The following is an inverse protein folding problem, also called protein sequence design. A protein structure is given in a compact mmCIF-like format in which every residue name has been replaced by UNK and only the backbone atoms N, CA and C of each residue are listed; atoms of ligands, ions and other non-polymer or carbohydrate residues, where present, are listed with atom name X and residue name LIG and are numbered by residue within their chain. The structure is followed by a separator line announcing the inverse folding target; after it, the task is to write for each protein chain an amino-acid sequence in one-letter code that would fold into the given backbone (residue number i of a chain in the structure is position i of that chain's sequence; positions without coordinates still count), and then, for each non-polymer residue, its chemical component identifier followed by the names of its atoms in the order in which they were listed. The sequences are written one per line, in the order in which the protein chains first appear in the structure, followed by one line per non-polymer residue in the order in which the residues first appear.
data_IF_102021599489
#
_entry.id   IF_102021599489
#
_cell.length_a   1.000
_cell.length_b   1.000
_cell.length_c   1.000
_cell.angle_alpha   90.00
_cell.angle_beta   90.00
_cell.angle_gamma   90.00
#
_symmetry.space_group_name_H-M   'P 1'
#
loop_
_entity.id
_entity.type
_entity.pdbx_description
1 polymer ?
#
# COMPACT_ATOMS: atom_id res chain seq x y z
N UNK A 1 19.59 7.10 26.87
CA UNK A 1 18.91 7.98 27.67
C UNK A 1 17.61 6.52 27.75
N UNK A 2 16.99 6.40 29.06
CA UNK A 2 15.60 5.14 29.00
C UNK A 2 14.21 6.18 28.67
N UNK A 3 13.81 5.56 27.64
CA UNK A 3 12.58 6.18 26.66
C UNK A 3 11.42 6.43 28.31
N UNK A 4 10.57 7.76 28.24
CA UNK A 4 9.82 7.77 29.13
C UNK A 4 8.76 6.50 29.07
N UNK A 5 8.27 6.46 30.31
CA UNK A 5 7.46 5.14 30.52
C UNK A 5 5.99 5.60 29.68
N UNK A 6 5.78 6.76 29.60
CA UNK A 6 4.58 7.86 28.67
C UNK A 6 5.21 7.89 27.28
N UNK A 7 6.39 7.64 26.63
CA UNK A 7 6.49 7.82 25.17
C UNK A 7 5.73 6.69 24.27
N UNK A 8 6.07 5.41 24.18
CA UNK A 8 5.58 4.77 24.17
C UNK A 8 4.10 4.51 23.47
N UNK A 9 3.22 4.59 24.78
CA UNK A 9 1.73 4.94 24.67
C UNK A 9 1.35 5.74 24.08
N UNK A 10 1.55 7.32 24.23
CA UNK A 10 1.73 8.30 23.35
C UNK A 10 1.92 8.02 22.14
N UNK A 11 2.91 7.56 21.46
CA UNK A 11 3.29 7.43 20.11
C UNK A 11 2.30 6.37 19.44
N UNK A 12 1.65 5.30 20.41
CA UNK A 12 0.85 4.32 19.69
C UNK A 12 -0.83 4.94 19.74
N UNK A 13 -1.17 6.06 20.60
CA UNK A 13 -2.62 6.54 20.84
C UNK A 13 -2.57 7.65 19.37
N UNK A 14 -0.88 8.33 18.98
CA UNK A 14 -1.33 8.96 18.02
C UNK A 14 -1.03 8.42 17.00
N UNK A 15 -0.52 7.18 16.64
CA UNK A 15 -0.58 6.32 15.41
C UNK A 15 -1.89 5.93 15.34
N UNK A 16 -2.63 5.49 15.93
CA UNK A 16 -3.90 4.93 16.22
C UNK A 16 -5.02 5.59 15.47
N UNK A 17 -4.64 7.25 16.14
CA UNK A 17 -5.41 8.04 16.04
C UNK A 17 -5.65 8.91 14.67
N UNK A 18 -4.71 8.41 13.66
CA UNK A 18 -4.28 9.03 12.35
C UNK A 18 -4.70 7.77 11.80
N UNK A 19 -4.81 6.58 12.08
CA UNK A 19 -4.99 5.84 11.43
C UNK A 19 -6.84 5.82 11.36
N UNK A 20 -7.22 6.18 12.45
CA UNK A 20 -8.86 6.08 12.07
C UNK A 20 -9.15 7.09 11.11
N UNK A 21 -8.33 8.63 11.73
CA UNK A 21 -8.83 9.36 10.56
C UNK A 21 -8.38 9.36 9.47
N UNK A 22 -7.39 8.45 8.48
CA UNK A 22 -6.86 8.15 7.17
C UNK A 22 -8.01 7.41 6.87
N UNK A 23 -8.88 6.33 7.20
CA UNK A 23 -10.13 5.46 7.17
C UNK A 23 -11.34 6.69 7.28
N UNK A 24 -11.61 7.05 8.00
CA UNK A 24 -12.34 8.24 7.50
C UNK A 24 -12.56 8.85 6.17
N UNK A 25 -11.26 8.95 5.85
CA UNK A 25 -10.68 10.23 5.08
C UNK A 25 -11.56 9.08 3.51
N UNK A 26 -10.71 7.50 3.30
CA UNK A 26 -10.96 6.60 2.54
C UNK A 26 -12.71 6.12 2.57
N UNK A 27 -13.24 6.29 3.20
CA UNK A 27 -15.04 5.92 3.30
C UNK A 27 -15.75 7.08 2.76
N UNK A 28 -15.13 8.21 2.91
CA UNK A 28 -15.48 9.31 2.32
C UNK A 28 -14.74 9.66 0.75
N UNK A 29 -14.25 9.25 0.52
CA UNK A 29 -13.93 9.08 -1.05
C UNK A 29 -14.26 7.80 -1.90
N UNK A 30 -14.96 6.98 -0.96
CA UNK A 30 -15.35 5.44 -1.37
C UNK A 30 -17.22 6.20 -1.67
N UNK A 31 -17.74 6.87 -0.95
CA UNK A 31 -18.83 6.89 -0.70
C UNK A 31 -18.49 8.12 -2.29
N UNK A 32 -18.11 8.82 -2.03
CA UNK A 32 -18.05 9.96 -3.31
C UNK A 32 -17.66 9.58 -4.73
N UNK A 33 -16.72 8.80 -4.71
CA UNK A 33 -16.25 8.54 -6.07
C UNK A 33 -16.37 7.44 -6.93
N UNK A 34 -16.31 5.91 -6.11
CA UNK A 34 -16.57 4.96 -6.21
C UNK A 34 -17.50 4.25 -7.34
N UNK A 35 -18.37 4.80 -7.41
CA UNK A 35 -20.00 4.89 -7.89
C UNK A 35 -19.48 5.28 -9.52
N UNK A 36 -19.46 6.41 -9.85
CA UNK A 36 -18.97 6.95 -10.92
C UNK A 36 -17.94 7.13 -11.34
N UNK A 37 -16.65 7.86 -10.91
CA UNK A 37 -14.98 7.89 -11.48
C UNK A 37 -14.32 7.09 -11.04
N UNK A 38 -14.07 5.51 -11.31
CA UNK A 38 -12.83 4.36 -10.75
C UNK A 38 -11.26 5.04 -10.71
N UNK A 39 -11.22 6.40 -11.80
CA UNK A 39 -10.04 6.67 -11.86
C UNK A 39 -10.01 7.76 -10.48
N UNK A 40 -10.78 8.76 -10.52
CA UNK A 40 -10.66 9.70 -9.27
C UNK A 40 -10.55 8.83 -8.13
N UNK A 41 -11.21 7.85 -8.15
CA UNK A 41 -11.37 7.29 -6.81
C UNK A 41 -9.49 6.74 -6.68
N UNK A 42 -9.24 6.11 -7.45
CA UNK A 42 -7.83 5.94 -7.44
C UNK A 42 -6.67 6.73 -7.10
N UNK A 43 -7.32 7.68 -7.62
CA UNK A 43 -6.21 8.98 -7.34
C UNK A 43 -5.95 9.81 -6.36
N UNK A 44 -7.42 9.75 -5.40
CA UNK A 44 -7.47 10.70 -4.59
C UNK A 44 -6.90 9.20 -3.31
N UNK A 45 -7.47 8.15 -3.36
CA UNK A 45 -7.17 7.07 -2.68
C UNK A 45 -5.40 6.89 -2.60
N UNK A 46 -4.77 6.81 -3.67
CA UNK A 46 -3.39 6.96 -3.74
C UNK A 46 -2.96 8.09 -2.97
N UNK A 47 -3.40 9.80 -2.93
CA UNK A 47 -3.21 10.77 -2.55
C UNK A 47 -2.68 10.61 -1.18
N UNK A 48 -4.01 9.41 0.08
CA UNK A 48 -4.46 9.39 1.06
C UNK A 48 -3.06 8.15 1.46
N UNK A 49 -3.02 7.30 0.55
CA UNK A 49 -2.17 6.40 1.01
C UNK A 49 -0.41 7.21 0.40
N UNK A 50 -0.07 8.08 -0.13
CA UNK A 50 1.16 8.94 -0.12
C UNK A 50 1.02 9.39 1.22
N UNK A 51 0.32 10.09 1.87
CA UNK A 51 0.29 11.32 2.82
C UNK A 51 0.33 9.84 3.94
N UNK A 52 -0.39 8.71 4.07
CA UNK A 52 0.00 7.92 5.40
C UNK A 52 1.19 8.08 5.25
N UNK A 53 2.01 7.41 4.03
CA UNK A 53 3.31 6.61 3.89
C UNK A 53 4.04 7.82 4.12
N UNK A 54 4.08 9.18 4.05
CA UNK A 54 5.16 10.54 4.70
C UNK A 54 4.92 10.45 6.25
N UNK A 55 3.46 10.19 6.95
CA UNK A 55 3.37 10.61 7.98
C UNK A 55 3.58 9.35 9.42
N UNK A 56 4.09 7.93 8.47
CA UNK A 56 4.67 6.85 9.25
C UNK A 56 5.89 6.99 8.77
N UNK A 57 6.49 7.53 7.53
CA UNK A 57 8.01 7.67 7.59
C UNK A 57 8.60 8.89 8.67
N UNK A 58 7.51 9.54 9.25
CA UNK A 58 8.17 10.74 9.87
C UNK A 58 8.61 10.57 11.55
N UNK A 59 7.76 9.00 11.72
CA UNK A 59 7.86 8.48 13.22
C UNK A 59 8.94 7.64 13.08
N UNK A 60 10.17 6.98 11.96
CA UNK A 60 10.92 6.49 11.98
C UNK A 60 12.66 6.95 12.10
N UNK A 61 13.47 6.56 12.43
CA UNK A 61 14.74 7.26 11.98
C UNK A 61 15.04 7.45 10.72
N UNK A 62 16.45 7.89 9.94
CA UNK A 62 15.98 7.89 9.14
C UNK A 62 16.79 6.51 8.61
N UNK A 63 16.53 5.71 7.46
CA UNK A 63 16.78 4.99 6.70
C UNK A 63 17.58 4.93 6.05
N UNK A 64 19.53 4.47 6.09
CA UNK A 64 19.91 3.73 5.00
C UNK A 64 19.33 2.79 3.91
N UNK A 65 19.01 3.43 2.54
CA UNK A 65 18.54 2.28 1.46
C UNK A 65 19.41 2.39 0.41
N UNK A 66 20.46 1.28 0.47
CA UNK A 66 20.90 1.03 -0.59
C UNK A 66 20.33 0.12 -2.04
N UNK A 67 20.22 0.75 -3.05
CA UNK A 67 19.59 0.28 -4.27
C UNK A 67 20.73 0.25 -5.54
N UNK A 68 20.95 -1.19 -5.57
CA UNK A 68 21.78 -1.98 -7.07
C UNK A 68 20.71 -2.28 -7.91
N UNK A 69 21.40 -1.99 -9.22
CA UNK A 69 20.86 -1.94 -10.53
C UNK A 69 19.82 -1.55 -10.84
N UNK A 70 18.94 -2.15 -12.16
CA UNK A 70 18.20 -1.15 -12.92
C UNK A 70 16.82 -1.17 -12.22
N UNK A 71 16.07 0.40 -11.75
CA UNK A 71 14.97 0.57 -11.26
C UNK A 71 13.94 0.52 -12.33
N UNK A 72 12.54 0.52 -11.99
CA UNK A 72 11.35 1.33 -13.33
C UNK A 72 11.67 2.62 -13.47
N UNK A 73 12.27 2.90 -14.56
CA UNK A 73 12.26 4.58 -14.91
C UNK A 73 10.89 4.84 -15.20
N UNK A 74 9.59 4.28 -15.90
CA UNK A 74 8.81 4.80 -16.28
C UNK A 74 7.76 5.01 -15.09
N UNK A 75 7.09 6.00 -14.18
CA UNK A 75 6.23 5.58 -13.83
C UNK A 75 4.35 5.62 -14.35
N UNK A 76 4.68 5.68 -15.61
CA UNK A 76 3.15 5.50 -16.25
C UNK A 76 2.98 4.03 -16.71
N UNK A 77 3.94 3.14 -16.08
CA UNK A 77 3.91 1.60 -16.72
C UNK A 77 3.73 0.66 -15.43
N UNK A 78 2.66 0.00 -15.35
CA UNK A 78 2.57 -0.95 -14.25
C UNK A 78 3.61 -1.72 -13.90
N UNK A 79 4.07 -2.37 -12.79
CA UNK A 79 5.34 -2.70 -13.12
C UNK A 79 4.96 -4.24 -11.48
N UNK A 80 4.87 -5.05 -11.30
CA UNK A 80 5.29 -6.30 -10.32
C UNK A 80 6.75 -6.42 -10.36
N UNK A 81 6.93 -6.33 -9.01
CA UNK A 81 8.24 -6.17 -8.16
C UNK A 81 7.97 -8.14 -7.22
N UNK A 82 9.23 -8.59 -7.80
CA UNK A 82 9.15 -10.10 -7.24
C UNK A 82 10.29 -9.74 -5.53
N UNK A 83 9.94 -10.33 -5.00
CA UNK A 83 11.30 -10.02 -3.56
C UNK A 83 11.01 -11.09 -2.85
N UNK A 84 12.31 -11.25 -2.04
CA UNK A 84 12.07 -12.12 -1.15
C UNK A 84 11.55 -11.77 0.42
N UNK A 85 10.69 -12.81 0.90
CA UNK A 85 10.26 -12.02 2.27
C UNK A 85 11.43 -12.59 2.96
N UNK A 86 12.12 -11.88 4.07
CA UNK A 86 12.77 -12.29 5.15
C UNK A 86 12.50 -11.98 6.58
N UNK A 87 11.92 -10.58 6.57
CA UNK A 87 11.82 -9.81 7.89
C UNK A 87 10.30 -9.49 7.70
N UNK A 88 9.61 -9.65 9.18
CA UNK A 88 7.93 -8.93 9.06
C UNK A 88 8.03 -7.41 8.42
N UNK A 89 9.23 -6.45 8.11
CA UNK A 89 9.14 -5.53 7.98
C UNK A 89 9.23 -5.11 6.78
N UNK A 90 9.63 -6.05 5.66
CA UNK A 90 10.06 -5.60 4.76
C UNK A 90 8.72 -5.24 3.53
N UNK A 91 7.59 -4.70 3.84
CA UNK A 91 6.45 -3.97 3.26
C UNK A 91 7.00 -2.54 3.56
N UNK A 92 7.44 -2.32 4.87
CA UNK A 92 7.84 -0.69 4.77
C UNK A 92 9.21 -0.60 3.84
N UNK A 93 10.03 -1.42 3.55
CA UNK A 93 11.40 -0.57 2.75
C UNK A 93 11.05 -0.84 1.33
N UNK A 94 9.48 -1.39 0.85
CA UNK A 94 9.37 -1.42 -0.39
C UNK A 94 8.53 -0.21 -0.69
N UNK A 95 7.87 0.13 0.66
CA UNK A 95 7.26 1.40 0.67
C UNK A 95 8.06 3.14 1.11
N UNK A 96 9.06 2.63 1.89
CA UNK A 96 10.12 4.02 1.77
C UNK A 96 10.78 4.01 -0.02
N UNK A 97 10.97 2.71 -0.36
CA UNK A 97 11.91 2.97 -2.08
C UNK A 97 10.84 3.48 -2.62
N UNK A 98 9.44 2.98 -2.97
CA UNK A 98 8.41 3.06 -3.71
C UNK A 98 8.30 5.12 -3.60
N UNK A 99 7.92 5.74 -2.25
CA UNK A 99 8.17 7.17 -1.83
C UNK A 99 9.61 7.62 -1.97
N UNK A 100 10.54 6.88 -1.98
CA UNK A 100 11.66 7.64 -2.97
C UNK A 100 11.61 7.98 -4.20
N UNK A 101 11.14 7.24 -4.85
CA UNK A 101 10.46 7.50 -5.87
C UNK A 101 9.21 7.82 -6.86
N UNK A 102 8.82 8.52 -5.26
CA UNK A 102 7.18 9.49 -6.37
C UNK A 102 5.84 8.32 -6.21
N UNK A 103 6.07 7.13 -6.01
CA UNK A 103 5.23 5.75 -5.99
C UNK A 103 4.70 4.99 -5.11
N UNK A 104 4.64 6.03 -3.68
CA UNK A 104 4.54 5.29 -2.51
C UNK A 104 2.73 5.21 -2.40
N UNK A 105 2.22 6.33 -2.97
CA UNK A 105 0.52 6.03 -2.96
C UNK A 105 0.19 5.14 -4.16
N UNK A 106 0.82 4.50 -5.47
CA UNK A 106 0.98 3.75 -5.98
C UNK A 106 1.12 1.97 -5.84
N UNK A 107 1.67 1.82 -5.00
CA UNK A 107 2.61 0.96 -4.40
C UNK A 107 1.31 -0.27 -3.79
N UNK A 108 1.18 -1.24 -4.15
CA UNK A 108 0.00 -2.24 -3.49
C UNK A 108 0.71 -3.62 -3.02
N UNK A 109 1.18 -4.48 -2.19
CA UNK A 109 1.47 -5.21 -1.65
C UNK A 109 0.52 -6.34 -2.13
N UNK A 110 1.08 -7.67 -1.75
CA UNK A 110 -0.05 -8.96 -1.90
C UNK A 110 0.09 -9.40 -0.40
N UNK A 111 -1.11 -9.38 0.14
CA UNK A 111 -1.33 -9.56 1.87
C UNK A 111 -2.00 -10.83 2.27
N UNK A 112 -1.40 -11.33 3.70
CA UNK A 112 -2.43 -12.74 3.92
C UNK A 112 -3.86 -12.44 4.20
N UNK A 113 -5.01 -12.86 3.87
CA UNK A 113 -6.18 -12.87 3.74
C UNK A 113 -6.62 -12.55 5.33
N UNK A 114 -5.73 -13.17 6.36
CA UNK A 114 -6.38 -12.89 7.51
C UNK A 114 -6.23 -11.50 8.12
N UNK A 115 -5.23 -10.58 7.69
CA UNK A 115 -5.26 -9.34 8.02
C UNK A 115 -6.27 -8.36 7.38
N UNK A 116 -7.32 -8.68 6.02
CA UNK A 116 -8.41 -8.17 5.83
C UNK A 116 -9.59 -8.04 7.30
N UNK A 117 -9.30 -9.09 8.36
CA UNK A 117 -10.56 -8.87 9.16
C UNK A 117 -9.80 -7.79 10.56
N UNK A 118 -8.71 -7.47 10.00
CA UNK A 118 -8.12 -6.67 11.32
C UNK A 118 -9.19 -5.15 11.21
N UNK A 119 -9.97 -4.62 12.10
CA UNK A 119 -10.15 -3.45 12.33
C UNK A 119 -9.76 -2.34 11.68
N UNK A 120 -10.60 -1.70 10.73
CA UNK A 120 -9.39 0.18 10.74
C UNK A 120 -8.31 -0.11 9.51
N UNK A 121 -7.47 -0.95 9.76
CA UNK A 121 -6.11 -1.21 9.18
C UNK A 121 -6.66 -2.91 8.05
N UNK A 122 -7.55 -3.34 8.50
CA UNK A 122 -7.46 -4.50 7.41
C UNK A 122 -8.29 -3.75 6.04
N UNK A 123 -9.85 -2.71 6.98
CA UNK A 123 -11.02 -2.04 5.83
C UNK A 123 -9.90 -1.53 5.28
N UNK A 124 -9.12 -0.40 5.74
CA UNK A 124 -8.53 0.81 4.96
C UNK A 124 -7.77 -0.09 3.70
N UNK A 125 -6.90 -0.94 4.00
CA UNK A 125 -5.95 -1.79 2.55
C UNK A 125 -7.09 -2.30 1.90
N UNK A 126 -8.69 -3.29 2.23
CA UNK A 126 -9.27 -3.66 1.30
C UNK A 126 -9.43 -1.92 0.81
N UNK A 127 -10.15 -0.99 0.83
CA UNK A 127 -10.22 0.14 0.33
C UNK A 127 -9.09 1.01 -0.89
N UNK A 128 -7.72 0.46 -0.19
CA UNK A 128 -6.90 0.89 -1.25
C UNK A 128 -6.54 -0.29 -2.05
N UNK A 129 -7.06 -1.28 -2.13
CA UNK A 129 -7.44 -2.30 -3.42
C UNK A 129 -6.27 -3.16 -3.32
N UNK A 130 -5.43 -3.43 -2.29
CA UNK A 130 -4.49 -4.61 -1.65
C UNK A 130 -4.92 -5.77 -2.44
N UNK A 131 -3.80 -6.25 -2.14
CA UNK A 131 -4.40 -7.90 -2.90
C UNK A 131 -4.52 -9.39 -1.69
N UNK A 132 -5.41 -9.46 -1.39
CA UNK A 132 -5.27 -10.38 -0.37
C UNK A 132 -5.46 -11.51 -0.66
N UNK A 133 -4.11 -12.61 -0.65
CA UNK A 133 -4.23 -14.43 -0.86
C UNK A 133 -4.41 -14.78 0.54
N UNK A 134 -5.08 -16.40 0.19
CA UNK A 134 -5.13 -17.54 1.01
C UNK A 134 -3.75 -17.99 1.13
N UNK A 135 -3.19 -18.01 -0.05
CA UNK A 135 -1.96 -19.38 -0.02
C UNK A 135 -2.28 -20.17 -0.39
N UNK A 136 -3.18 -20.53 -0.87
CA UNK A 136 -3.60 -21.20 -1.91
C UNK A 136 -3.79 -21.28 -3.21
N UNK A 137 -3.13 -21.90 -4.15
CA UNK A 137 -3.26 -21.27 -5.85
C UNK A 137 -4.56 -21.76 -6.87
N UNK A 138 -4.99 -22.09 -5.99
CA UNK A 138 -6.51 -23.13 -6.67
C UNK A 138 -7.83 -21.85 -6.34
N UNK A 139 -7.45 -21.72 -5.15
CA UNK A 139 -8.42 -20.76 -4.67
C UNK A 139 -8.06 -19.04 -5.24
N UNK A 140 -6.24 -18.61 -4.81
CA UNK A 140 -6.33 -17.06 -5.33
C UNK A 140 -6.30 -16.91 -7.16
N UNK A 141 -5.89 -18.12 -7.81
CA UNK A 141 -6.23 -17.60 -9.10
C UNK A 141 -6.80 -16.78 -9.90
N UNK A 142 -8.41 -17.04 -9.41
CA UNK A 142 -9.60 -16.70 -9.69
C UNK A 142 -9.44 -14.73 -9.37
N UNK A 143 -8.65 -14.63 -8.11
CA UNK A 143 -8.65 -13.37 -7.39
C UNK A 143 -7.57 -12.45 -8.26
N UNK A 144 -6.48 -13.00 -8.78
CA UNK A 144 -5.30 -12.63 -8.96
C UNK A 144 -5.26 -12.39 -10.42
N UNK A 145 -5.83 -13.22 -10.91
CA UNK A 145 -6.43 -12.82 -12.38
C UNK A 145 -6.98 -11.21 -12.65
N UNK A 146 -7.76 -11.11 -11.55
CA UNK A 146 -8.77 -10.07 -12.21
C UNK A 146 -8.02 -8.63 -11.64
N UNK A 147 -7.22 -8.78 -10.75
CA UNK A 147 -6.45 -7.89 -10.12
C UNK A 147 -5.35 -7.31 -10.52
N UNK A 148 -4.32 -8.34 -11.32
CA UNK A 148 -3.30 -7.92 -12.59
C UNK A 148 -3.47 -7.70 -13.43
N UNK A 149 -3.33 -6.37 -14.21
CA UNK A 149 -3.88 -5.90 -15.28
C UNK A 149 -3.03 -7.22 -16.18
N UNK A 150 -3.81 -7.85 -17.20
CA UNK A 150 -3.20 -8.74 -18.15
C UNK A 150 -2.44 -7.93 -19.05
N UNK A 151 -1.15 -8.77 -19.31
CA UNK A 151 -0.54 -8.48 -20.49
C UNK A 151 -0.80 -8.27 -22.11
N UNK A 152 -1.69 -9.21 -21.64
CA UNK A 152 -1.81 -9.39 -23.10
C UNK A 152 -3.08 -8.40 -24.31
N UNK A 153 -3.82 -7.73 -23.15
CA UNK A 153 -4.62 -6.98 -23.36
C UNK A 153 -4.93 -5.34 -23.42
N UNK A 154 -4.34 -5.02 -23.92
CA UNK A 154 -4.79 -2.93 -24.34
C UNK A 154 -4.79 -1.93 -23.27
N UNK A 155 -4.57 -0.77 -24.37
CA UNK A 155 -4.05 0.69 -23.91
C UNK A 155 -5.22 1.14 -23.68
N UNK A 156 -5.49 1.34 -21.76
CA UNK A 156 -6.58 1.88 -21.38
C UNK A 156 -6.15 2.30 -19.93
N UNK A 157 -6.01 3.77 -19.93
CA UNK A 157 -5.71 4.70 -18.91
C UNK A 157 -6.02 3.72 -17.45
N UNK A 158 -5.01 3.09 -17.21
CA UNK A 158 -4.93 2.80 -15.37
C UNK A 158 -4.21 3.13 -14.94
N UNK A 159 -4.20 3.83 -13.69
CA UNK A 159 -3.23 4.75 -12.76
C UNK A 159 -2.46 3.57 -12.57
N UNK A 160 -0.80 4.14 -12.93
CA UNK A 160 0.24 2.45 -12.83
C UNK A 160 0.41 2.33 -11.10
N UNK A 161 0.16 0.81 -11.15
CA UNK A 161 0.14 0.48 -10.09
C UNK A 161 1.48 -0.49 -10.10
N UNK A 162 2.13 -0.37 -8.75
CA UNK A 162 3.23 -1.35 -8.85
C UNK A 162 2.71 -2.40 -7.85
N UNK A 163 2.81 -3.49 -8.04
CA UNK A 163 2.75 -4.60 -7.60
C UNK A 163 3.77 -5.14 -6.39
N UNK A 164 3.67 -6.32 -5.52
CA UNK A 164 4.90 -7.04 -5.23
C UNK A 164 4.14 -8.07 -4.42
N UNK A 165 4.90 -9.08 -5.30
CA UNK A 165 4.41 -10.29 -4.54
C UNK A 165 5.66 -11.08 -3.79
N UNK A 166 5.73 -11.11 -2.46
CA UNK A 166 6.67 -12.10 -1.50
C UNK A 166 6.70 -13.37 -1.70
#
# INVERSE_FOLDING_TARGET
MPTPPLFLPLVAMWLLGNMVLFFCYQVVIFLAFRGWSPSLYRSYMASVQTAWVDVIASTFPQTDLVVTGDLPTDPTKPAIILCNHQIDADWWYLWDLARRLDGGGNLKICLKQELKYVPVFGWGLDLLEFLFVKRNIDHDRLHVNRTLPSSSHHHLHSPSHIRILP
#
